data_IF_001109561773
#
_entry.id   IF_001109561773
#
_cell.length_a   1.000
_cell.length_b   1.000
_cell.length_c   1.000
_cell.angle_alpha   90.00
_cell.angle_beta   90.00
_cell.angle_gamma   90.00
#
_symmetry.space_group_name_H-M   'P 1'
#
loop_
_entity.id
_entity.type
_entity.pdbx_description
1 polymer ?
#
# COMPACT_ATOMS: atom_id res chain seq x y z
N UNK A 1 -10.47 1.06 -7.04
CA UNK A 1 -9.67 1.49 -7.79
C UNK A 1 -8.44 0.77 -7.92
N UNK A 2 -7.94 0.38 -8.87
CA UNK A 2 -6.67 -0.39 -9.23
C UNK A 2 -6.08 0.19 -10.35
N UNK A 3 -4.59 -0.61 -10.43
CA UNK A 3 -3.71 -0.48 -11.58
C UNK A 3 -2.85 -0.89 -11.47
N UNK A 4 -2.21 -1.74 -12.90
CA UNK A 4 -1.43 -2.63 -13.23
C UNK A 4 -0.49 -2.54 -13.73
N UNK A 5 1.13 -3.36 -13.76
CA UNK A 5 1.73 -2.90 -14.97
C UNK A 5 2.93 -4.38 -14.65
N UNK A 6 3.46 -4.62 -15.96
CA UNK A 6 3.85 -5.92 -16.20
C UNK A 6 5.70 -5.55 -15.81
N UNK A 7 6.09 -6.24 -14.83
CA UNK A 7 7.75 -6.60 -14.56
C UNK A 7 7.98 -7.66 -14.91
N UNK A 8 9.37 -7.21 -15.08
CA UNK A 8 10.54 -8.62 -15.64
C UNK A 8 11.26 -8.82 -14.16
N UNK A 9 10.51 -9.80 -13.49
CA UNK A 9 10.95 -10.67 -12.01
C UNK A 9 9.78 -11.89 -12.09
N UNK A 10 10.15 -12.87 -11.73
CA UNK A 10 9.14 -14.00 -11.05
C UNK A 10 7.97 -13.11 -10.21
N UNK A 11 7.19 -13.80 -9.58
CA UNK A 11 6.14 -13.53 -8.81
C UNK A 11 6.55 -13.45 -7.36
N UNK A 12 7.39 -15.10 -7.20
CA UNK A 12 8.30 -14.49 -5.80
C UNK A 12 8.88 -13.77 -5.57
N UNK A 13 9.82 -13.29 -6.17
CA UNK A 13 10.81 -12.49 -6.21
C UNK A 13 10.16 -11.17 -6.28
N UNK A 14 9.17 -10.79 -6.98
CA UNK A 14 8.78 -9.34 -7.03
C UNK A 14 7.61 -9.18 -5.56
N UNK A 15 7.37 -11.06 -4.64
CA UNK A 15 6.81 -10.79 -4.06
C UNK A 15 7.80 -10.49 -2.47
N UNK A 16 8.74 -11.06 -3.00
CA UNK A 16 9.60 -10.76 -0.98
C UNK A 16 10.06 -8.91 -1.69
N UNK A 17 10.31 -8.65 -2.21
CA UNK A 17 10.43 -7.10 -2.67
C UNK A 17 9.41 -6.33 -1.94
N UNK A 18 8.07 -6.59 -2.29
CA UNK A 18 6.84 -5.65 -1.99
C UNK A 18 6.62 -6.19 -0.45
N UNK A 19 6.73 -7.06 -0.18
CA UNK A 19 6.15 -7.32 1.07
C UNK A 19 7.29 -7.31 1.77
N UNK A 20 8.31 -6.81 1.87
CA UNK A 20 9.38 -6.32 2.88
C UNK A 20 8.90 -4.72 2.53
N UNK A 21 8.25 -4.07 3.82
CA UNK A 21 7.83 -3.01 4.47
C UNK A 21 8.48 -1.73 4.72
N UNK A 22 9.83 -2.49 4.90
CA UNK A 22 10.92 -1.68 5.44
C UNK A 22 11.65 -0.92 3.85
N UNK A 23 10.72 -1.29 2.82
CA UNK A 23 11.39 -0.79 1.01
C UNK A 23 10.64 0.21 0.87
N UNK A 24 9.39 0.21 1.48
CA UNK A 24 8.27 1.03 1.10
C UNK A 24 8.52 2.71 0.60
N UNK A 25 9.41 2.96 1.43
CA UNK A 25 10.03 4.57 1.13
C UNK A 25 10.44 4.88 -0.18
N UNK A 26 11.30 3.33 -0.66
CA UNK A 26 11.68 3.72 -2.53
C UNK A 26 10.71 3.56 -3.32
N UNK A 27 9.47 3.51 -3.40
CA UNK A 27 8.75 3.52 -4.17
C UNK A 27 7.46 4.54 -4.02
N UNK A 28 7.03 4.56 -2.44
CA UNK A 28 5.65 5.59 -2.11
C UNK A 28 6.23 6.80 -2.54
N UNK A 29 4.92 7.60 -2.68
CA UNK A 29 5.28 9.16 -3.25
C UNK A 29 5.65 9.86 -1.88
N UNK A 30 4.94 8.90 -0.40
CA UNK A 30 4.32 9.87 0.47
C UNK A 30 5.18 8.73 1.50
N UNK A 31 5.52 7.56 1.93
CA UNK A 31 5.73 7.38 2.77
C UNK A 31 7.22 7.31 3.07
N UNK A 32 7.92 7.84 3.76
CA UNK A 32 9.44 8.32 3.66
C UNK A 32 10.38 7.01 4.83
N UNK A 33 9.67 6.38 5.64
CA UNK A 33 10.19 5.59 6.23
C UNK A 33 9.16 4.63 6.83
N UNK A 34 9.33 2.67 6.79
CA UNK A 34 8.26 2.46 7.25
C UNK A 34 9.07 1.27 8.08
N UNK A 35 8.62 0.89 9.32
CA UNK A 35 9.03 -0.89 9.83
C UNK A 35 7.92 -1.53 10.75
N UNK A 36 8.70 -2.50 10.87
CA UNK A 36 7.42 -3.51 11.38
C UNK A 36 7.83 -2.74 13.26
N UNK A 37 6.16 -3.26 13.91
CA UNK A 37 6.09 -3.19 14.91
C UNK A 37 6.61 -4.25 15.60
N UNK A 38 7.01 -4.42 17.36
CA UNK A 38 7.95 -5.25 17.69
C UNK A 38 7.08 -6.89 17.19
N UNK A 39 8.03 -7.49 17.32
CA UNK A 39 7.22 -9.10 16.32
C UNK A 39 6.64 -9.03 15.48
N UNK A 40 6.83 -8.44 14.48
CA UNK A 40 5.78 -8.02 13.06
C UNK A 40 7.16 -8.42 12.34
N UNK A 41 6.30 -8.82 11.00
CA UNK A 41 6.77 -9.25 9.43
C UNK A 41 6.21 -9.88 8.58
N UNK A 42 6.65 -10.38 7.74
CA UNK A 42 5.15 -9.94 6.38
C UNK A 42 4.14 -11.36 6.77
N UNK A 43 3.36 -11.13 7.58
CA UNK A 43 2.10 -12.27 8.07
C UNK A 43 1.45 -11.44 8.20
N UNK A 44 0.07 -12.67 8.38
CA UNK A 44 -0.96 -11.81 8.58
C UNK A 44 -1.07 -11.67 10.58
N UNK A 45 -1.64 -10.55 10.71
CA UNK A 45 -1.50 -10.31 11.97
C UNK A 45 -0.95 -9.08 12.32
N UNK A 46 0.42 -9.17 11.67
CA UNK A 46 1.52 -8.61 12.14
C UNK A 46 0.84 -6.69 11.84
N UNK A 47 1.62 -6.12 12.54
CA UNK A 47 1.22 -4.72 12.43
C UNK A 47 2.81 -4.03 11.68
N UNK A 48 2.41 -2.85 10.72
CA UNK A 48 3.86 -2.28 10.49
C UNK A 48 3.62 -0.53 10.88
N UNK A 49 4.07 0.27 10.94
CA UNK A 49 4.05 1.81 10.96
C UNK A 49 4.85 2.40 9.96
N UNK A 50 4.22 3.32 9.01
CA UNK A 50 5.07 4.11 8.06
C UNK A 50 4.75 5.80 8.80
N UNK A 51 6.11 6.58 8.14
CA UNK A 51 6.00 7.58 8.67
C UNK A 51 5.79 8.41 6.99
N UNK A 52 5.06 9.32 6.69
CA UNK A 52 4.31 10.25 5.55
C UNK A 52 5.09 11.59 5.62
N UNK A 53 4.63 11.81 4.67
CA UNK A 53 5.13 13.03 4.32
C UNK A 53 4.84 13.79 3.19
N UNK A 54 4.45 15.10 3.06
CA UNK A 54 3.29 15.73 1.91
C UNK A 54 3.93 17.28 2.39
N UNK A 55 3.71 17.94 1.12
CA UNK A 55 3.99 19.62 1.11
C UNK A 55 3.20 20.45 2.58
N UNK A 56 2.71 20.01 2.80
CA UNK A 56 1.74 20.51 3.89
C UNK A 56 1.99 19.64 5.52
N UNK A 57 2.16 18.37 5.66
CA UNK A 57 2.15 17.68 6.51
C UNK A 57 3.01 16.69 6.97
N UNK A 58 3.38 16.02 8.14
CA UNK A 58 3.94 14.50 8.38
C UNK A 58 3.26 14.00 9.34
N UNK A 59 2.72 12.65 8.88
CA UNK A 59 2.23 12.21 9.58
C UNK A 59 2.26 10.42 9.66
N UNK A 60 1.91 9.69 10.62
CA UNK A 60 2.49 8.01 10.93
C UNK A 60 0.65 7.42 10.75
N UNK A 61 1.30 6.31 10.17
CA UNK A 61 0.20 5.34 9.94
C UNK A 61 0.59 4.18 10.03
N UNK A 62 -0.52 3.50 11.41
CA UNK A 62 -0.48 1.87 11.67
C UNK A 62 -1.31 0.91 10.49
N UNK A 63 -0.70 0.04 10.20
CA UNK A 63 -1.45 -1.11 9.33
C UNK A 63 -0.74 -2.33 9.84
N UNK A 64 -1.85 -3.12 9.75
CA UNK A 64 -2.03 -4.61 9.83
C UNK A 64 -2.39 -5.09 8.71
N UNK A 65 -1.49 -6.18 8.07
CA UNK A 65 -1.20 -7.47 7.16
C UNK A 65 -2.50 -8.34 7.42
N UNK A 66 -3.39 -8.30 6.10
CA UNK A 66 -4.44 -9.24 6.21
C UNK A 66 -4.70 -10.18 5.35
N UNK A 67 -3.17 -9.95 4.58
CA UNK A 67 -2.86 -11.44 3.51
C UNK A 67 -1.53 -11.25 2.99
N UNK A 68 -1.11 -12.58 2.81
CA UNK A 68 0.56 -12.37 2.68
C UNK A 68 0.49 -14.32 2.19
N UNK A 69 0.32 -14.19 0.76
CA UNK A 69 0.43 -15.50 0.23
C UNK A 69 1.73 -15.16 -0.31
N UNK A 70 2.70 -15.46 -0.60
CA UNK A 70 3.59 -15.58 -1.09
C UNK A 70 3.91 -15.58 -2.90
N UNK A 71 4.26 -14.93 -3.44
CA UNK A 71 3.96 -15.27 -5.26
C UNK A 71 2.21 -14.85 -5.22
N UNK A 72 1.49 -14.37 -4.89
CA UNK A 72 0.23 -14.10 -5.15
C UNK A 72 -0.11 -13.19 -4.60
N UNK A 73 -0.20 -12.78 -3.52
CA UNK A 73 -0.96 -11.62 -2.78
C UNK A 73 -0.75 -11.19 -1.31
N UNK A 74 -0.36 -9.94 -1.44
CA UNK A 74 0.33 -8.94 0.43
C UNK A 74 -0.81 -7.88 0.15
N UNK A 75 -1.72 -7.98 1.43
CA UNK A 75 -2.47 -7.05 1.39
C UNK A 75 -2.40 -6.58 3.07
N UNK A 76 -2.81 -5.29 3.45
CA UNK A 76 -2.47 -4.26 4.53
C UNK A 76 -4.21 -3.69 4.19
N UNK A 77 -4.45 -3.42 5.91
CA UNK A 77 -5.84 -2.31 5.83
C UNK A 77 -4.88 -1.32 7.07
N UNK A 78 -5.02 0.01 7.18
CA UNK A 78 -4.91 0.68 7.77
C UNK A 78 -5.93 1.50 8.87
N UNK A 79 -5.24 1.69 9.92
CA UNK A 79 -5.84 1.35 11.43
C UNK A 79 -6.60 0.27 11.30
N UNK A 80 -8.06 0.76 12.07
CA UNK A 80 -8.91 -0.63 12.22
C UNK A 80 -9.22 -1.44 10.97
N UNK A 81 -9.49 -1.33 9.49
CA UNK A 81 -10.13 -1.63 8.68
C UNK A 81 -10.43 -0.12 7.96
N UNK A 82 -9.77 0.80 7.84
CA UNK A 82 -10.21 2.12 7.17
C UNK A 82 -10.03 1.97 5.63
N UNK A 83 -8.62 1.70 5.76
CA UNK A 83 -8.34 1.68 4.33
C UNK A 83 -7.66 0.35 3.32
N UNK A 84 -8.17 -0.18 2.87
CA UNK A 84 -7.45 -1.60 2.33
C UNK A 84 -6.60 -1.29 1.01
N UNK A 85 -5.46 -1.55 1.21
CA UNK A 85 -4.02 -1.63 0.23
C UNK A 85 -4.04 -3.04 -0.04
N UNK A 86 -4.00 -3.71 -1.33
CA UNK A 86 -3.62 -5.07 -1.58
C UNK A 86 -2.89 -4.91 -2.81
N UNK A 87 -1.74 -5.70 -3.23
CA UNK A 87 -0.89 -6.32 -4.13
C UNK A 87 -1.31 -7.63 -4.78
N UNK A 88 -1.44 -7.85 -5.95
CA UNK A 88 -1.36 -9.30 -6.44
C UNK A 88 -0.50 -9.21 -7.70
N UNK A 89 -0.45 -10.48 -7.58
CA UNK A 89 1.30 -11.11 -8.62
C UNK A 89 0.42 -12.15 -9.17
N UNK A 90 0.34 -11.84 -10.30
CA UNK A 90 0.00 -13.27 -11.85
C UNK A 90 1.39 -13.92 -12.43
N UNK A 91 1.71 -14.97 -13.21
CA UNK A 91 2.87 -14.91 -13.63
C UNK A 91 2.31 -13.94 -15.17
N UNK A 92 2.99 -13.83 -15.65
CA UNK A 92 2.99 -13.04 -17.23
C UNK A 92 4.41 -13.49 -18.02
N UNK A 93 4.44 -14.08 -18.89
CA UNK A 93 5.48 -15.00 -19.32
C UNK A 93 6.08 -15.23 -18.84
N UNK A 94 7.53 -14.68 -18.70
CA UNK A 94 8.83 -14.92 -18.28
C UNK A 94 8.63 -13.79 -16.99
N UNK A 95 7.78 -13.14 -16.61
CA UNK A 95 7.54 -12.23 -15.47
C UNK A 95 6.36 -12.09 -14.69
N UNK A 96 6.07 -10.86 -14.24
CA UNK A 96 4.77 -10.82 -13.26
C UNK A 96 3.81 -9.59 -14.06
N UNK A 97 2.70 -9.84 -13.61
CA UNK A 97 1.62 -8.99 -13.83
C UNK A 97 1.46 -8.20 -12.16
N UNK A 98 1.73 -7.43 -12.00
CA UNK A 98 1.40 -6.39 -10.55
C UNK A 98 0.58 -6.09 -11.02
N UNK A 99 -0.82 -6.34 -9.84
CA UNK A 99 -1.62 -5.04 -9.40
C UNK A 99 -1.70 -4.58 -8.28
N UNK A 100 -1.95 -3.20 -8.18
CA UNK A 100 -2.17 -2.35 -6.97
C UNK A 100 -3.73 -2.00 -6.99
N UNK A 101 -4.53 -2.23 -5.86
CA UNK A 101 -5.95 -2.04 -5.21
C UNK A 101 -5.74 -1.35 -4.09
N UNK A 102 -6.30 0.19 -4.12
CA UNK A 102 -6.87 0.94 -2.89
C UNK A 102 -8.22 0.64 -2.95
N UNK A 103 -8.85 0.87 -1.22
CA UNK A 103 -10.50 0.68 -1.21
C UNK A 103 -10.34 1.47 -0.09
N UNK A 104 -11.62 2.36 0.16
CA UNK A 104 -11.45 3.21 1.33
C UNK A 104 -12.70 2.70 2.07
N UNK A 105 -12.86 1.88 3.07
CA UNK A 105 -13.79 1.22 3.57
C UNK A 105 -14.90 1.81 4.36
N UNK A 106 -15.79 1.27 4.75
CA UNK A 106 -16.98 1.78 5.30
C UNK A 106 -16.32 2.46 6.78
N UNK A 107 -15.87 1.65 7.75
CA UNK A 107 -15.22 1.93 8.73
C UNK A 107 -14.51 3.18 8.92
N UNK A 108 -13.97 3.52 7.49
CA UNK A 108 -12.46 4.46 7.27
C UNK A 108 -13.78 5.59 7.07
N UNK A 109 -15.05 5.71 6.23
CA UNK A 109 -15.76 6.35 6.11
C UNK A 109 -16.58 7.14 6.92
N UNK A 110 -16.70 6.12 8.06
CA UNK A 110 -17.43 6.51 9.58
C UNK A 110 -16.34 7.15 10.13
N UNK A 111 -15.04 6.96 10.36
CA UNK A 111 -14.36 7.24 11.30
C UNK A 111 -13.88 8.70 10.68
N UNK A 112 -13.79 8.71 9.11
CA UNK A 112 -13.85 10.51 8.84
C UNK A 112 -14.67 11.35 9.13
N UNK A 113 -15.93 10.66 8.87
CA UNK A 113 -17.09 11.77 9.43
C UNK A 113 -17.20 12.28 10.49
N UNK A 114 -16.84 11.18 11.58
CA UNK A 114 -16.58 11.52 13.28
C UNK A 114 -15.37 12.62 13.66
N UNK A 115 -14.00 12.26 12.98
CA UNK A 115 -13.18 13.06 12.37
C UNK A 115 -13.36 14.84 11.97
N UNK A 116 -14.04 14.26 10.96
CA UNK A 116 -14.21 15.62 9.82
C UNK A 116 -15.28 16.58 9.94
N UNK A 117 -16.49 15.53 10.14
CA UNK A 117 -17.97 15.87 10.30
C UNK A 117 -18.07 16.90 8.76
N UNK A 118 -18.79 18.16 8.82
CA UNK A 118 -18.99 18.29 7.27
C UNK A 118 -18.00 18.07 6.40
N UNK A 119 -16.47 18.40 6.27
CA UNK A 119 -15.52 18.14 6.03
C UNK A 119 -15.28 16.83 5.39
N UNK A 120 -15.87 16.01 5.75
CA UNK A 120 -15.43 14.45 5.55
C UNK A 120 -15.29 13.94 4.24
N UNK A 121 -16.28 14.58 3.42
CA UNK A 121 -16.19 13.94 1.89
C UNK A 121 -15.33 15.01 1.11
N UNK A 122 -15.31 15.70 1.54
CA UNK A 122 -13.87 16.44 0.75
C UNK A 122 -12.67 15.93 1.02
N UNK A 123 -12.36 15.33 2.54
CA UNK A 123 -11.14 15.04 3.12
C UNK A 123 -10.97 13.74 2.35
N UNK A 124 -12.22 12.35 2.63
CA UNK A 124 -12.14 11.19 1.50
C UNK A 124 -11.69 11.40 0.07
N UNK A 125 -12.26 12.44 -0.57
CA UNK A 125 -11.81 12.70 -1.98
C UNK A 125 -10.49 13.13 -2.33
N UNK A 126 -10.08 13.96 -1.33
CA UNK A 126 -8.23 14.33 -1.47
C UNK A 126 -7.48 12.82 -0.94
N UNK A 127 -8.02 11.70 -0.49
CA UNK A 127 -7.27 10.60 0.02
C UNK A 127 -7.60 9.77 -1.43
N UNK A 128 -8.63 9.48 -2.28
CA UNK A 128 -8.92 8.84 -3.17
C UNK A 128 -7.87 9.66 -4.53
N UNK A 129 -8.47 10.93 -4.32
CA UNK A 129 -7.00 11.55 -5.58
C UNK A 129 -5.94 11.36 -5.23
N UNK A 130 -4.97 11.25 -4.36
CA UNK A 130 -3.65 10.65 -3.62
C UNK A 130 -3.85 9.47 -4.33
N UNK A 131 -4.27 8.44 -4.39
CA UNK A 131 -4.12 6.90 -4.45
C UNK A 131 -4.04 6.66 -5.86
N UNK A 132 -5.07 7.80 -6.81
CA UNK A 132 -5.50 7.88 -8.19
C UNK A 132 -3.78 8.30 -8.50
N UNK A 133 -3.53 9.41 -8.49
CA UNK A 133 -2.04 9.71 -9.00
C UNK A 133 -0.76 8.80 -8.46
N UNK A 134 -0.90 8.79 -6.96
CA UNK A 134 0.06 7.83 -6.24
C UNK A 134 0.10 6.36 -6.65
N UNK A 135 -0.75 5.63 -7.14
CA UNK A 135 -0.65 3.95 -7.69
C UNK A 135 0.36 3.82 -8.71
N UNK A 136 0.13 4.67 -10.00
CA UNK A 136 0.86 4.65 -11.31
C UNK A 136 2.43 4.83 -11.09
N UNK A 137 2.45 5.76 -10.02
CA UNK A 137 3.88 6.65 -9.48
C UNK A 137 4.54 4.92 -9.06
N UNK A 138 3.81 4.57 -7.82
CA UNK A 138 4.51 3.45 -7.02
C UNK A 138 4.66 1.93 -7.65
N UNK A 139 3.68 1.64 -8.47
CA UNK A 139 4.21 0.73 -9.54
C UNK A 139 5.51 0.37 -10.32
N UNK A 140 5.33 2.14 -10.82
CA UNK A 140 6.63 2.47 -11.59
C UNK A 140 7.74 2.56 -11.10
N UNK A 141 7.79 2.62 -10.15
CA UNK A 141 9.08 3.13 -8.98
C UNK A 141 8.89 1.46 -8.58
N UNK A 142 8.22 0.61 -8.21
CA UNK A 142 8.59 -0.83 -7.99
C UNK A 142 9.00 -1.49 -9.34
N UNK A 143 8.69 -1.67 -10.33
CA UNK A 143 8.69 -1.99 -11.27
C UNK A 143 10.51 -1.99 -11.40
N UNK A 144 10.94 -0.54 -11.71
CA UNK A 144 12.88 0.12 -11.87
C UNK A 144 13.31 -0.62 -10.62
N UNK A 145 12.48 -0.75 -9.29
CA UNK A 145 13.50 -1.24 -8.14
C UNK A 145 14.05 -2.99 -8.78
N UNK A 146 13.14 -3.67 -9.21
CA UNK A 146 12.76 -5.16 -9.00
C UNK A 146 13.76 -5.02 -10.42
N UNK A 147 13.46 -4.53 -11.82
CA UNK A 147 13.95 -4.89 -12.62
C UNK A 147 15.95 -4.03 -12.81
N UNK A 148 15.89 -2.71 -12.03
CA UNK A 148 17.14 -2.16 -12.22
C UNK A 148 18.05 -3.02 -11.18
#
# INVERSE_FOLDING_TARGET
MSESISVAATPDELYALVSDVTRMGEWSPVCRACWWDEGGGPTVGSWFTGRNESAERTWETRSQVVAAEPGRRFAWQVNHGWVHWAYTFEPDGDGTRLTEKWEFLPAGIAGFRERYGEDADREIEKRRDAARSGIPETLAAIKKAAEG
#
